data_IF_399725550745
#
_entry.id   IF_399725550745
#
_cell.length_a   1.000
_cell.length_b   1.000
_cell.length_c   1.000
_cell.angle_alpha   90.00
_cell.angle_beta   90.00
_cell.angle_gamma   90.00
#
_symmetry.space_group_name_H-M   'P 1'
#
loop_
_entity.id
_entity.type
_entity.pdbx_description
1 polymer ?
#
# COMPACT_ATOMS: atom_id res chain seq x y z
N UNK A 1 -40.07 3.47 -18.48
CA UNK A 1 -39.83 5.09 -19.22
C UNK A 1 -40.22 6.00 -17.63
N UNK A 2 -40.29 5.97 -17.01
CA UNK A 2 -40.88 7.27 -16.29
C UNK A 2 -40.07 8.60 -16.39
N UNK A 3 -41.14 9.45 -16.90
CA UNK A 3 -40.42 10.68 -17.27
C UNK A 3 -39.59 11.29 -16.48
N UNK A 4 -38.33 11.55 -16.48
CA UNK A 4 -37.15 13.06 -15.97
C UNK A 4 -37.84 14.53 -15.76
N UNK A 5 -39.20 14.48 -16.18
CA UNK A 5 -39.68 15.88 -16.38
C UNK A 5 -41.00 15.87 -15.43
N UNK A 6 -41.26 14.88 -14.71
CA UNK A 6 -42.29 14.95 -13.40
C UNK A 6 -41.35 15.16 -12.13
N UNK A 7 -40.48 14.73 -11.99
CA UNK A 7 -39.38 15.44 -10.84
C UNK A 7 -38.68 16.80 -10.77
N UNK A 8 -38.48 17.18 -11.98
CA UNK A 8 -38.53 18.33 -12.30
C UNK A 8 -39.32 19.67 -12.33
N UNK A 9 -40.36 19.27 -12.61
CA UNK A 9 -41.94 20.06 -12.07
C UNK A 9 -42.09 20.80 -10.43
N UNK A 10 -41.95 19.25 -10.18
CA UNK A 10 -42.37 19.25 -8.65
C UNK A 10 -41.19 20.17 -7.75
N UNK A 11 -40.19 19.81 -8.23
CA UNK A 11 -38.48 21.48 -7.43
C UNK A 11 -39.13 22.71 -8.11
N UNK A 12 -39.73 22.83 -9.76
CA UNK A 12 -39.94 24.07 -9.46
C UNK A 12 -41.08 25.03 -8.96
N UNK A 13 -42.03 24.10 -8.48
CA UNK A 13 -43.35 24.55 -7.79
C UNK A 13 -43.17 24.82 -6.43
N UNK A 14 -41.90 24.78 -6.23
CA UNK A 14 -41.89 24.33 -4.85
C UNK A 14 -40.95 25.85 -4.54
N UNK A 15 -40.57 26.73 -5.42
CA UNK A 15 -39.73 27.83 -5.15
C UNK A 15 -40.74 28.85 -5.89
N UNK A 16 -41.48 28.83 -6.34
CA UNK A 16 -42.99 29.95 -6.64
C UNK A 16 -43.12 30.47 -4.95
N UNK A 17 -44.05 29.81 -4.17
CA UNK A 17 -44.46 30.19 -3.17
C UNK A 17 -43.87 30.33 -1.75
N UNK A 18 -42.69 30.96 -1.74
CA UNK A 18 -41.79 31.24 -1.14
C UNK A 18 -42.34 31.44 0.65
N UNK A 19 -42.09 30.21 1.40
CA UNK A 19 -41.61 31.14 2.72
C UNK A 19 -40.18 29.95 2.80
N UNK A 20 -39.28 30.04 1.92
CA UNK A 20 -37.88 29.73 2.64
C UNK A 20 -37.19 30.91 3.52
N UNK A 21 -38.12 30.46 5.08
CA UNK A 21 -36.93 30.76 5.78
C UNK A 21 -35.42 30.80 5.63
N UNK A 22 -35.07 31.32 5.19
CA UNK A 22 -33.43 31.61 4.95
C UNK A 22 -33.08 32.06 6.46
N UNK A 23 -33.10 30.78 7.54
CA UNK A 23 -32.16 31.42 8.63
C UNK A 23 -30.52 32.01 8.18
N UNK A 24 -30.18 32.87 8.01
CA UNK A 24 -29.44 33.47 7.94
C UNK A 24 -28.48 33.79 9.27
N UNK A 25 -27.66 32.29 9.28
CA UNK A 25 -26.59 32.09 10.50
C UNK A 25 -25.27 32.65 10.31
N UNK A 26 -24.92 33.77 10.59
CA UNK A 26 -24.42 34.27 10.57
C UNK A 26 -23.06 33.82 11.72
N UNK A 27 -22.52 32.77 10.83
CA UNK A 27 -21.40 32.20 11.65
C UNK A 27 -19.93 32.42 11.48
N UNK A 28 -19.30 32.76 12.81
CA UNK A 28 -17.75 33.42 12.85
C UNK A 28 -17.05 32.20 11.72
N UNK A 29 -16.25 32.45 11.14
CA UNK A 29 -15.01 31.59 10.33
C UNK A 29 -14.06 31.05 11.06
N UNK A 30 -14.10 30.21 11.44
CA UNK A 30 -12.83 29.76 12.43
C UNK A 30 -11.85 29.32 10.68
N UNK A 31 -10.65 29.99 11.14
CA UNK A 31 -9.39 29.90 10.25
C UNK A 31 -8.27 29.48 11.23
N UNK A 32 -8.06 28.28 10.95
CA UNK A 32 -7.47 27.26 11.54
C UNK A 32 -5.89 27.45 11.24
N UNK A 33 -4.85 27.49 12.20
CA UNK A 33 -4.11 28.48 11.48
C UNK A 33 -3.17 27.33 10.91
N UNK A 34 -2.15 27.92 10.04
CA UNK A 34 -1.54 26.89 8.96
C UNK A 34 -0.28 26.10 9.86
N UNK A 35 -0.68 24.92 9.12
CA UNK A 35 0.54 23.54 9.42
C UNK A 35 1.87 24.19 9.09
N UNK A 36 2.45 23.89 10.23
CA UNK A 36 4.49 24.06 10.04
C UNK A 36 5.12 22.86 10.05
N UNK A 37 5.82 23.08 8.88
CA UNK A 37 6.49 21.56 8.35
C UNK A 37 8.22 21.85 9.02
N UNK A 38 8.15 21.82 10.17
CA UNK A 38 9.68 21.71 11.29
C UNK A 38 10.50 20.84 11.34
N UNK A 39 10.00 19.63 11.01
CA UNK A 39 10.74 17.98 10.88
C UNK A 39 11.21 17.92 9.38
N UNK A 40 11.34 18.53 8.44
CA UNK A 40 11.39 18.03 7.13
C UNK A 40 12.36 18.74 6.23
N UNK A 41 13.59 18.37 6.56
CA UNK A 41 14.80 18.92 5.76
C UNK A 41 14.70 17.92 3.82
N UNK A 42 15.05 19.17 3.25
CA UNK A 42 14.86 18.53 1.88
C UNK A 42 16.39 17.99 1.30
N UNK A 43 16.34 16.92 0.83
CA UNK A 43 17.17 16.15 0.30
C UNK A 43 17.65 17.21 -1.46
N UNK A 44 18.79 17.09 -1.33
CA UNK A 44 19.97 17.78 -2.64
C UNK A 44 19.30 16.97 -3.88
N UNK A 45 18.84 16.00 -3.64
CA UNK A 45 17.93 14.98 -4.88
C UNK A 45 16.73 14.28 -4.98
N UNK A 46 15.27 15.54 -4.65
CA UNK A 46 14.28 15.01 -4.51
C UNK A 46 13.21 13.92 -5.18
N UNK A 47 13.97 13.80 -6.45
CA UNK A 47 13.10 12.50 -6.95
C UNK A 47 13.39 11.61 -7.09
N UNK A 48 12.79 10.24 -7.40
CA UNK A 48 12.77 8.86 -6.63
C UNK A 48 13.84 8.10 -8.13
N UNK A 49 15.32 8.03 -7.54
CA UNK A 49 15.85 7.42 -8.18
C UNK A 49 15.62 6.12 -9.61
N UNK A 50 16.43 6.03 -10.37
CA UNK A 50 15.77 4.77 -11.25
C UNK A 50 16.62 3.80 -10.81
N UNK A 51 15.75 2.32 -10.67
CA UNK A 51 16.01 1.19 -9.81
C UNK A 51 16.86 0.28 -11.38
N UNK A 52 18.08 -0.22 -10.94
CA UNK A 52 18.60 -1.46 -11.52
C UNK A 52 17.67 -2.79 -12.31
N UNK A 53 17.72 -2.71 -13.40
CA UNK A 53 16.69 -3.68 -13.54
C UNK A 53 16.96 -5.59 -13.61
N UNK A 54 18.45 -5.41 -12.77
CA UNK A 54 18.74 -6.71 -12.29
C UNK A 54 19.94 -6.15 -11.24
N UNK A 55 20.29 -6.74 -10.41
CA UNK A 55 21.42 -7.27 -9.68
C UNK A 55 22.58 -6.68 -10.47
N UNK A 56 23.80 -6.22 -10.44
CA UNK A 56 25.24 -6.08 -10.67
C UNK A 56 25.61 -7.28 -9.94
N UNK A 57 26.47 -8.06 -10.34
CA UNK A 57 27.37 -9.05 -10.17
C UNK A 57 28.71 -9.30 -10.83
N UNK A 58 29.62 -9.72 -9.93
CA UNK A 58 31.11 -9.84 -10.56
C UNK A 58 31.33 -10.59 -12.15
N UNK A 59 32.24 -10.43 -13.02
CA UNK A 59 32.09 -10.56 -14.14
C UNK A 59 32.04 -12.76 -14.26
N UNK A 60 32.84 -13.06 -13.37
CA UNK A 60 33.44 -14.39 -13.09
C UNK A 60 32.28 -15.03 -12.04
N UNK A 61 31.23 -14.51 -11.99
CA UNK A 61 29.87 -15.13 -11.46
C UNK A 61 28.88 -15.44 -12.06
N UNK A 62 28.15 -16.56 -12.42
CA UNK A 62 27.34 -16.57 -13.13
C UNK A 62 25.98 -16.18 -12.24
N UNK A 63 24.83 -15.78 -12.41
CA UNK A 63 24.00 -15.33 -11.58
C UNK A 63 23.52 -16.72 -11.29
N UNK A 64 23.08 -16.46 -9.75
CA UNK A 64 22.48 -17.67 -9.22
C UNK A 64 21.11 -17.66 -9.61
N UNK A 65 20.76 -19.17 -10.07
CA UNK A 65 19.13 -19.63 -9.86
C UNK A 65 18.54 -20.05 -8.41
N UNK A 66 17.62 -19.46 -8.28
CA UNK A 66 17.03 -19.21 -7.28
C UNK A 66 15.55 -20.13 -7.12
N UNK A 67 15.08 -20.96 -6.05
CA UNK A 67 13.51 -21.78 -5.87
C UNK A 67 13.05 -20.28 -5.54
N UNK A 68 11.33 -20.56 -6.20
CA UNK A 68 10.59 -19.49 -6.32
C UNK A 68 10.52 -19.25 -4.76
N UNK A 69 10.39 -19.66 -3.55
CA UNK A 69 10.44 -19.57 -2.46
C UNK A 69 9.09 -18.21 -2.38
N UNK A 70 7.88 -19.08 -2.58
CA UNK A 70 6.78 -18.16 -1.83
C UNK A 70 6.58 -17.62 -0.67
N UNK A 71 7.14 -18.16 0.70
CA UNK A 71 7.12 -17.48 1.54
C UNK A 71 7.44 -15.86 1.63
N UNK A 72 8.26 -15.70 0.87
CA UNK A 72 8.77 -13.96 0.97
C UNK A 72 7.37 -13.15 0.73
N UNK A 73 6.50 -13.59 0.16
CA UNK A 73 5.23 -12.47 0.30
C UNK A 73 4.34 -13.35 1.49
N UNK A 74 4.41 -14.28 1.78
CA UNK A 74 3.58 -14.78 2.84
C UNK A 74 3.55 -13.97 4.58
N UNK A 75 2.70 -13.27 5.13
CA UNK A 75 2.81 -13.11 6.40
C UNK A 75 2.96 -11.22 5.99
N UNK A 76 3.10 -11.34 7.13
CA UNK A 76 3.05 -9.52 7.60
C UNK A 76 4.79 -9.18 7.71
N UNK A 77 5.16 -7.75 6.98
CA UNK A 77 6.59 -7.39 7.23
C UNK A 77 6.67 -6.74 8.85
N UNK A 78 7.89 -7.37 9.13
CA UNK A 78 8.22 -6.95 10.42
C UNK A 78 9.14 -6.03 10.59
N UNK A 79 9.79 -5.43 9.33
CA UNK A 79 11.20 -4.41 10.08
C UNK A 79 10.73 -3.38 9.26
N UNK A 80 10.40 -3.03 7.93
CA UNK A 80 9.72 -1.61 7.37
C UNK A 80 7.81 -1.50 6.73
N UNK A 81 7.96 -1.59 8.37
CA UNK A 81 5.95 -1.35 8.40
C UNK A 81 6.22 0.39 8.82
N UNK A 82 7.17 0.65 9.51
CA UNK A 82 6.96 2.35 10.30
C UNK A 82 7.12 3.14 8.56
N UNK A 83 6.94 4.58 8.97
CA UNK A 83 7.54 5.90 8.37
C UNK A 83 8.24 6.45 8.65
N UNK A 84 9.59 6.90 7.92
CA UNK A 84 11.02 7.39 8.32
C UNK A 84 10.92 9.12 8.66
N UNK A 85 9.84 9.68 7.60
CA UNK A 85 9.93 11.11 8.03
C UNK A 85 8.39 11.51 8.61
N UNK A 86 7.40 9.87 8.52
CA UNK A 86 6.61 10.31 9.53
C UNK A 86 5.28 11.20 8.79
N UNK A 87 5.03 11.06 7.36
CA UNK A 87 4.70 12.11 6.16
C UNK A 87 3.64 11.48 5.77
N UNK A 88 3.68 10.56 4.79
CA UNK A 88 3.01 9.76 4.09
C UNK A 88 3.57 8.98 3.18
N UNK A 89 2.86 8.06 2.50
CA UNK A 89 3.70 6.69 1.69
C UNK A 89 2.26 5.84 1.43
N UNK A 90 2.66 5.11 0.73
CA UNK A 90 2.18 3.34 -0.53
C UNK A 90 2.42 2.58 1.07
N UNK A 91 1.12 1.61 1.53
CA UNK A 91 1.42 0.56 2.24
C UNK A 91 1.20 -0.28 1.24
N UNK A 92 1.81 -1.71 1.30
CA UNK A 92 1.39 -2.71 0.70
C UNK A 92 0.26 -3.72 1.75
N UNK A 93 -1.00 -3.79 1.19
CA UNK A 93 -1.91 -4.51 2.55
C UNK A 93 -2.03 -6.20 1.90
N UNK A 94 -1.65 -6.67 1.07
CA UNK A 94 -1.69 -7.57 0.42
C UNK A 94 0.24 -8.13 -0.10
N UNK A 95 0.63 -9.62 -0.19
CA UNK A 95 1.35 -10.01 -0.80
C UNK A 95 1.61 -9.79 -1.82
N UNK A 96 3.28 -9.81 -2.39
CA UNK A 96 3.15 -10.28 -3.73
C UNK A 96 4.66 -9.71 -4.82
N UNK A 97 5.03 -9.53 -5.76
CA UNK A 97 6.03 -9.53 -6.57
C UNK A 97 6.05 -7.78 -7.31
N UNK A 98 6.58 -7.25 -6.83
CA UNK A 98 7.28 -6.01 -8.08
C UNK A 98 8.21 -6.34 -9.10
N UNK A 99 7.67 -6.35 -9.99
CA UNK A 99 9.11 -6.46 -11.07
C UNK A 99 9.05 -4.96 -11.85
N UNK A 100 10.64 -4.72 -12.54
CA UNK A 100 10.93 -3.76 -12.68
C UNK A 100 10.32 -2.38 -13.77
N UNK A 101 9.54 -2.93 -14.47
CA UNK A 101 8.01 -2.41 -14.77
C UNK A 101 7.13 -1.34 -14.13
N UNK A 102 7.22 -2.49 -12.53
CA UNK A 102 6.18 -1.10 -11.77
C UNK A 102 7.06 -0.48 -11.10
N UNK A 103 8.20 -0.55 -10.44
CA UNK A 103 9.08 0.70 -10.19
C UNK A 103 9.31 2.22 -11.51
N UNK A 104 9.61 1.47 -12.92
CA UNK A 104 9.22 2.82 -13.61
C UNK A 104 7.74 3.21 -13.73
N UNK A 105 6.47 2.78 -13.76
CA UNK A 105 5.51 3.09 -13.86
C UNK A 105 5.49 3.77 -12.58
N UNK A 106 5.89 3.47 -11.20
CA UNK A 106 5.81 4.66 -10.09
C UNK A 106 6.46 6.15 -9.90
N UNK A 107 7.85 5.48 -10.51
CA UNK A 107 9.01 6.40 -10.57
C UNK A 107 8.66 7.63 -11.77
N UNK A 108 8.32 7.21 -12.92
CA UNK A 108 7.28 8.27 -14.12
C UNK A 108 6.15 8.83 -13.20
N UNK A 109 5.26 8.07 -12.63
CA UNK A 109 3.93 8.98 -12.30
C UNK A 109 3.54 9.96 -11.24
N UNK A 110 4.89 9.49 -10.24
CA UNK A 110 5.52 10.59 -9.27
C UNK A 110 5.97 11.64 -9.71
N UNK A 111 7.07 11.18 -10.61
CA UNK A 111 8.20 12.30 -10.84
C UNK A 111 7.50 13.26 -11.99
N UNK A 112 5.92 12.97 -12.78
CA UNK A 112 5.43 14.05 -13.42
C UNK A 112 4.36 15.01 -12.32
N UNK A 113 3.74 14.81 -11.39
CA UNK A 113 3.01 14.91 -10.53
C UNK A 113 3.28 15.45 -9.39
N UNK A 114 4.93 15.07 -8.66
CA UNK A 114 5.62 15.30 -7.52
C UNK A 114 6.07 17.44 -7.93
N UNK A 115 5.53 18.19 -6.69
CA UNK A 115 6.65 19.30 -7.25
C UNK A 115 7.53 19.37 -6.30
N UNK A 116 8.87 19.63 -7.14
CA UNK A 116 10.43 19.12 -6.96
C UNK A 116 11.09 19.95 -5.35
N UNK A 117 10.20 21.09 -5.52
CA UNK A 117 11.06 22.31 -4.78
C UNK A 117 10.17 22.11 -3.20
N UNK A 118 9.01 21.37 -3.12
CA UNK A 118 8.21 21.41 -1.30
C UNK A 118 7.92 20.03 -1.35
N UNK A 119 8.36 19.14 -2.25
CA UNK A 119 8.11 17.25 -2.21
C UNK A 119 9.72 16.98 -2.25
N UNK A 120 9.92 15.07 -1.68
CA UNK A 120 10.64 14.31 -2.29
C UNK A 120 10.02 13.34 -1.92
N UNK A 121 10.99 12.36 -2.83
CA UNK A 121 10.11 10.77 -2.77
C UNK A 121 11.26 10.21 -2.59
N UNK A 122 10.94 9.06 -1.48
CA UNK A 122 12.35 7.51 -1.19
C UNK A 122 11.59 6.74 -1.67
N UNK A 123 12.59 5.36 -2.12
CA UNK A 123 12.53 4.37 -2.25
C UNK A 123 12.22 3.59 -1.09
N UNK A 124 11.64 2.68 -0.02
CA UNK A 124 11.97 2.13 1.07
C UNK A 124 11.79 0.88 0.40
N UNK A 125 11.74 0.56 -1.13
CA UNK A 125 11.86 -1.10 -1.29
C UNK A 125 13.35 -1.46 -1.73
N UNK A 126 14.10 -2.17 -1.99
CA UNK A 126 15.33 -2.75 -2.81
C UNK A 126 14.97 -2.76 -4.43
N UNK A 127 16.07 -2.51 -4.84
CA UNK A 127 16.18 -3.17 -6.19
C UNK A 127 15.75 -4.47 -6.32
N UNK A 128 15.17 -4.95 -7.60
CA UNK A 128 14.86 -6.34 -7.93
C UNK A 128 16.08 -7.05 -7.89
N UNK A 129 15.89 -7.99 -7.04
CA UNK A 129 17.25 -9.22 -6.71
C UNK A 129 16.47 -10.54 -6.95
N UNK A 130 15.47 -10.69 -6.79
CA UNK A 130 15.17 -12.47 -6.72
C UNK A 130 14.90 -12.49 -8.22
N UNK A 131 15.72 -13.80 -8.48
CA UNK A 131 15.53 -14.25 -10.01
C UNK A 131 14.60 -15.34 -10.12
N UNK A 132 13.81 -14.94 -11.45
CA UNK A 132 12.43 -16.17 -11.41
C UNK A 132 13.04 -16.94 -13.47
N UNK A 133 12.55 -17.77 -13.13
CA UNK A 133 13.49 -18.70 -14.58
C UNK A 133 12.07 -18.91 -14.99
N UNK A 134 12.39 -19.03 -16.43
CA UNK A 134 11.50 -19.41 -17.36
C UNK A 134 11.98 -20.66 -18.44
N UNK A 135 11.18 -21.32 -18.71
CA UNK A 135 11.44 -22.62 -19.49
C UNK A 135 10.98 -21.90 -21.36
N UNK A 136 11.85 -21.83 -22.50
CA UNK A 136 11.56 -21.73 -23.66
C UNK A 136 9.57 -22.22 -23.61
N UNK A 137 9.00 -21.65 -24.92
CA UNK A 137 8.02 -22.07 -24.85
C UNK A 137 8.25 -23.35 -25.92
N UNK A 138 7.17 -24.22 -25.82
CA UNK A 138 7.45 -25.57 -26.17
C UNK A 138 7.87 -26.56 -25.83
N UNK A 139 8.80 -26.20 -24.82
CA UNK A 139 10.00 -27.52 -24.44
C UNK A 139 8.96 -28.08 -23.44
N UNK A 140 9.61 -29.57 -23.55
CA UNK A 140 8.49 -30.32 -22.84
C UNK A 140 9.02 -30.44 -20.85
N UNK A 141 8.55 -31.23 -20.10
CA UNK A 141 8.86 -31.25 -18.98
C UNK A 141 10.58 -32.16 -18.67
N UNK A 142 11.17 -31.97 -17.26
CA UNK A 142 12.43 -32.61 -17.39
C UNK A 142 13.59 -31.75 -18.00
N UNK A 143 14.94 -31.64 -18.13
CA UNK A 143 16.17 -31.01 -18.73
C UNK A 143 16.08 -30.10 -17.66
N UNK A 144 15.99 -29.68 -16.36
CA UNK A 144 16.84 -29.02 -15.33
C UNK A 144 15.80 -27.60 -15.68
N UNK A 145 16.48 -26.78 -15.14
CA UNK A 145 15.81 -25.64 -14.76
C UNK A 145 16.25 -24.78 -15.62
N UNK A 146 15.45 -23.94 -16.15
CA UNK A 146 15.26 -22.83 -17.47
C UNK A 146 16.43 -21.84 -16.72
N UNK A 147 16.56 -20.60 -18.02
CA UNK A 147 16.85 -18.98 -17.59
C UNK A 147 16.55 -18.60 -17.13
N UNK A 148 17.09 -17.05 -16.14
CA UNK A 148 16.35 -16.12 -15.44
C UNK A 148 15.83 -15.28 -16.61
N UNK A 149 14.54 -15.12 -16.56
CA UNK A 149 13.77 -14.41 -17.37
C UNK A 149 13.87 -12.65 -16.87
N UNK A 150 13.61 -12.61 -15.51
CA UNK A 150 13.74 -11.10 -14.78
C UNK A 150 13.73 -11.44 -13.29
N UNK A 151 14.01 -9.82 -13.11
CA UNK A 151 14.24 -10.25 -11.32
C UNK A 151 12.79 -9.54 -11.20
N UNK A 152 12.86 -9.76 -9.67
CA UNK A 152 11.31 -9.11 -8.64
C UNK A 152 12.26 -8.70 -7.41
N UNK A 153 11.51 -7.90 -6.51
CA UNK A 153 11.30 -7.78 -5.36
C UNK A 153 9.69 -8.58 -4.79
N UNK A 154 10.35 -9.04 -3.80
CA UNK A 154 9.30 -10.08 -2.96
C UNK A 154 8.25 -8.92 -1.85
N UNK A 155 7.06 -8.89 -1.85
CA UNK A 155 6.93 -7.63 -0.49
C UNK A 155 5.77 -8.20 -0.08
N UNK A 156 5.49 -8.04 1.53
CA UNK A 156 4.57 -8.76 2.19
C UNK A 156 3.84 -7.76 2.52
N UNK A 157 2.86 -7.94 3.49
CA UNK A 157 1.52 -7.19 3.84
C UNK A 157 2.31 -6.28 4.59
N UNK A 158 1.79 -5.07 5.51
CA UNK A 158 2.55 -4.11 5.82
C UNK A 158 3.52 -3.09 5.69
N UNK A 159 4.24 -3.89 4.13
CA UNK A 159 5.35 -3.31 3.98
C UNK A 159 5.43 -1.94 3.04
N UNK A 160 5.55 -0.33 3.60
CA UNK A 160 5.88 0.37 3.03
C UNK A 160 7.22 0.92 1.91
N UNK A 161 6.01 1.15 0.63
CA UNK A 161 6.91 0.80 -0.61
C UNK A 161 7.63 2.02 -1.31
N UNK A 162 6.78 3.24 -1.06
CA UNK A 162 7.15 4.38 -1.55
C UNK A 162 6.89 5.37 -0.95
N UNK A 163 7.80 6.33 0.08
CA UNK A 163 7.57 6.93 1.07
C UNK A 163 7.69 8.62 0.29
N UNK A 164 6.95 9.49 0.84
CA UNK A 164 7.04 11.06 0.54
C UNK A 164 6.58 12.19 1.09
N UNK A 165 7.65 12.67 1.23
CA UNK A 165 7.90 13.72 2.53
C UNK A 165 8.23 15.49 1.61
N UNK A 166 7.95 16.34 2.46
CA UNK A 166 7.75 17.57 2.07
C UNK A 166 7.12 18.60 2.95
N UNK A 167 7.02 19.73 2.51
CA UNK A 167 6.59 20.82 2.86
C UNK A 167 4.49 20.49 2.15
N UNK A 168 4.07 19.62 2.09
CA UNK A 168 2.86 18.94 1.48
C UNK A 168 2.00 18.46 2.54
N UNK A 169 0.11 19.00 1.76
CA UNK A 169 -0.76 18.11 2.76
C UNK A 169 -1.12 16.98 1.88
N UNK A 170 -1.81 15.73 2.90
CA UNK A 170 -2.15 14.93 2.27
C UNK A 170 -3.49 14.98 1.26
N UNK A 171 -4.20 15.80 0.86
CA UNK A 171 -5.06 15.77 0.08
C UNK A 171 -4.38 16.03 -1.01
N UNK A 172 -3.32 16.95 -1.05
CA UNK A 172 -2.33 17.13 -2.43
C UNK A 172 -1.81 15.53 -3.23
N UNK A 173 -1.03 14.87 -1.68
CA UNK A 173 -0.21 13.74 -2.23
C UNK A 173 -1.20 12.72 -2.52
N UNK A 174 -2.23 12.62 -1.95
CA UNK A 174 -3.07 11.55 -2.05
C UNK A 174 -3.69 10.60 -3.39
N UNK A 175 -4.05 12.10 -4.24
CA UNK A 175 -4.62 11.75 -5.46
C UNK A 175 -3.47 11.26 -6.32
N UNK A 176 -2.69 11.30 -6.11
CA UNK A 176 -1.42 10.70 -7.17
C UNK A 176 -1.01 9.28 -6.65
N UNK A 177 -0.98 8.96 -5.93
CA UNK A 177 -0.44 8.19 -4.67
C UNK A 177 -1.50 6.66 -5.28
N UNK A 178 -2.80 7.16 -4.55
CA UNK A 178 -4.01 6.55 -5.20
C UNK A 178 -3.63 5.87 -6.55
N UNK A 179 -3.71 6.76 -7.41
CA UNK A 179 -3.42 5.96 -8.96
C UNK A 179 -2.29 5.16 -9.17
N UNK A 180 -1.21 5.24 -8.66
CA UNK A 180 -0.08 4.45 -8.36
C UNK A 180 -0.60 3.14 -7.91
N UNK A 181 -1.15 3.37 -6.28
CA UNK A 181 -1.61 2.01 -5.46
C UNK A 181 -2.58 1.23 -6.29
N UNK A 182 -3.21 1.87 -6.98
CA UNK A 182 -4.19 1.12 -7.98
C UNK A 182 -3.73 0.07 -8.96
N UNK A 183 -2.41 0.68 -9.77
CA UNK A 183 -1.50 0.33 -11.03
C UNK A 183 -0.99 -0.97 -10.23
N UNK A 184 -0.67 -1.30 -8.60
CA UNK A 184 0.45 -2.29 -8.12
C UNK A 184 -0.72 -3.67 -8.14
N UNK A 185 0.75 -4.53 -8.73
CA UNK A 185 0.03 -5.82 -8.56
C UNK A 185 -0.18 -6.98 -7.34
N UNK A 186 -0.92 -5.94 -6.32
CA UNK A 186 -1.36 -6.59 -5.17
C UNK A 186 -1.85 -5.08 -4.36
N UNK A 187 -3.04 -5.67 -3.70
CA UNK A 187 -3.88 -4.54 -2.78
C UNK A 187 -2.81 -3.72 -1.74
N UNK A 188 -2.62 -1.95 -2.07
CA UNK A 188 -2.59 -1.06 -1.50
C UNK A 188 -2.90 0.02 -1.13
N UNK A 189 -2.38 0.44 -0.07
CA UNK A 189 -3.27 1.84 0.08
C UNK A 189 -2.29 3.03 0.48
N UNK A 190 -2.84 4.19 0.40
CA UNK A 190 -2.26 5.41 0.84
C UNK A 190 -2.31 6.02 1.99
N UNK A 191 -1.27 6.03 3.00
CA UNK A 191 -1.33 6.04 4.42
C UNK A 191 -0.77 7.42 5.11
N UNK A 192 -1.15 8.26 5.56
CA UNK A 192 -0.78 9.28 6.56
C UNK A 192 -0.20 8.57 7.81
N UNK A 193 0.79 9.11 8.57
CA UNK A 193 1.19 8.95 10.05
C UNK A 193 0.04 8.53 10.91
N UNK A 194 -0.49 10.05 10.75
CA UNK A 194 -1.90 10.18 11.79
C UNK A 194 -2.85 8.57 11.23
N UNK A 195 -3.05 8.14 10.09
CA UNK A 195 -3.99 7.29 10.06
C UNK A 195 -3.23 5.84 10.27
N UNK A 196 -2.13 5.61 10.02
CA UNK A 196 -1.49 4.27 10.92
C UNK A 196 -1.56 4.20 12.38
N UNK A 197 -1.59 5.38 13.11
CA UNK A 197 -1.49 5.54 14.49
C UNK A 197 -2.99 5.00 15.02
N UNK A 198 -3.98 5.83 14.07
CA UNK A 198 -5.43 5.32 14.69
C UNK A 198 -5.98 4.49 14.15
N UNK A 199 -5.30 3.73 13.09
CA UNK A 199 -5.43 2.09 12.70
C UNK A 199 -5.27 1.09 13.61
N UNK A 200 -3.86 1.17 14.55
CA UNK A 200 -3.02 0.85 15.58
C UNK A 200 -3.85 1.05 16.89
N UNK A 201 -4.35 2.15 17.14
CA UNK A 201 -5.41 2.65 18.26
C UNK A 201 -6.65 1.81 17.84
N UNK A 202 -7.13 1.50 16.65
CA UNK A 202 -8.53 0.71 16.81
C UNK A 202 -7.99 -0.67 16.54
N UNK A 203 -7.12 -1.43 16.39
CA UNK A 203 -7.07 -2.34 16.37
C UNK A 203 -6.74 -2.94 17.45
N UNK A 204 -6.34 -1.99 18.81
CA UNK A 204 -6.00 -2.29 20.23
C UNK A 204 -7.57 -1.82 20.75
N UNK A 205 -8.19 -1.27 20.50
CA UNK A 205 -10.10 -0.93 21.34
C UNK A 205 -10.64 -2.31 21.03
N UNK A 206 -10.50 -2.57 19.42
CA UNK A 206 -11.24 -4.02 18.76
C UNK A 206 -10.79 -4.97 19.17
N UNK A 207 -9.53 -5.06 19.79
CA UNK A 207 -9.07 -6.62 20.56
C UNK A 207 -9.61 -6.45 22.06
N UNK A 208 -9.83 -5.23 22.49
CA UNK A 208 -10.18 -5.14 24.29
C UNK A 208 -11.82 -5.14 23.77
N UNK A 209 -12.19 -4.42 22.92
CA UNK A 209 -13.69 -4.51 23.01
C UNK A 209 -14.11 -6.03 22.49
N UNK A 210 -13.66 -6.83 22.59
CA UNK A 210 -13.96 -8.35 21.72
C UNK A 210 -15.42 -9.20 23.11
N UNK A 211 -16.12 -9.11 22.71
CA UNK A 211 -16.93 -10.35 24.05
C UNK A 211 -16.60 -11.46 23.40
N UNK A 212 -16.06 -11.77 22.34
CA UNK A 212 -16.18 -13.44 22.02
C UNK A 212 -14.62 -14.21 22.83
N UNK A 213 -15.35 -15.18 23.64
CA UNK A 213 -14.34 -15.46 24.46
C UNK A 213 -13.10 -16.58 23.46
N UNK A 214 -13.64 -17.00 22.08
CA UNK A 214 -13.05 -18.00 21.54
C UNK A 214 -12.24 -17.09 20.11
N UNK A 215 -11.62 -16.35 20.70
CA UNK A 215 -10.26 -15.59 19.83
C UNK A 215 -9.80 -16.69 18.80
N UNK A 216 -9.55 -16.65 17.51
CA UNK A 216 -8.50 -17.33 16.73
C UNK A 216 -7.50 -18.03 17.64
N UNK A 217 -6.74 -16.93 18.04
CA UNK A 217 -5.86 -17.46 19.17
C UNK A 217 -5.98 -18.22 19.75
N UNK A 218 -6.71 -18.53 20.34
CA UNK A 218 -7.10 -19.28 21.99
C UNK A 218 -7.35 -20.55 20.89
N UNK A 219 -8.36 -20.42 20.36
CA UNK A 219 -8.48 -21.89 19.62
C UNK A 219 -7.19 -22.65 19.10
N UNK A 220 -6.65 -21.68 18.33
CA UNK A 220 -5.26 -22.68 17.85
C UNK A 220 -4.31 -22.83 18.98
N UNK A 221 -4.15 -22.12 19.98
CA UNK A 221 -3.10 -22.73 21.10
C UNK A 221 -3.64 -23.57 21.93
N UNK A 222 -4.85 -23.92 21.86
CA UNK A 222 -5.52 -24.97 22.89
C UNK A 222 -6.12 -26.06 22.04
N UNK A 223 -5.69 -25.98 20.58
CA UNK A 223 -6.04 -27.37 19.84
C UNK A 223 -7.55 -27.41 19.88
N UNK A 224 -8.50 -26.64 20.09
CA UNK A 224 -10.15 -26.67 20.50
C UNK A 224 -9.99 -27.86 18.97
N UNK A 225 -10.82 -28.78 19.13
CA UNK A 225 -11.53 -30.00 18.31
C UNK A 225 -10.63 -30.34 17.46
N UNK A 226 -9.16 -30.42 17.94
CA UNK A 226 -8.15 -30.94 16.91
C UNK A 226 -7.84 -30.47 15.79
N UNK A 227 -8.45 -29.04 15.68
CA UNK A 227 -7.78 -27.80 14.52
C UNK A 227 -6.64 -28.04 13.87
N UNK A 228 -5.38 -28.50 14.86
CA UNK A 228 -4.24 -28.79 13.98
C UNK A 228 -3.90 -29.68 13.09
N UNK A 229 -5.11 -30.67 13.09
CA UNK A 229 -5.16 -31.65 12.23
C UNK A 229 -5.25 -31.09 10.65
N UNK A 230 -6.11 -30.25 10.41
CA UNK A 230 -6.43 -29.25 9.24
C UNK A 230 -5.60 -27.80 8.62
N UNK A 231 -5.34 -27.24 9.81
CA UNK A 231 -4.40 -25.71 10.08
C UNK A 231 -2.89 -26.16 9.17
N UNK A 232 -2.53 -24.66 8.55
CA UNK A 232 -1.20 -24.71 8.29
C UNK A 232 -0.30 -24.62 9.46
N UNK A 233 1.09 -24.36 9.39
CA UNK A 233 2.18 -24.12 10.64
C UNK A 233 2.27 -22.78 10.16
N UNK A 234 1.43 -22.38 9.45
CA UNK A 234 1.48 -20.78 8.95
C UNK A 234 0.48 -19.68 10.07
N UNK A 235 -0.99 -20.48 10.05
CA UNK A 235 -1.61 -20.17 10.70
C UNK A 235 -1.43 -20.09 12.32
N UNK A 236 -0.56 -21.20 12.91
CA UNK A 236 -0.21 -21.15 14.02
C UNK A 236 1.00 -19.82 14.79
N UNK A 237 1.41 -19.59 13.52
CA UNK A 237 2.24 -18.45 13.68
C UNK A 237 1.45 -16.76 13.28
N UNK A 238 0.43 -16.68 12.65
CA UNK A 238 -0.75 -15.68 12.43
C UNK A 238 -1.97 -15.61 12.70
N UNK A 239 -2.45 -16.76 13.73
CA UNK A 239 -3.72 -16.95 13.90
C UNK A 239 -4.32 -16.64 13.01
N UNK A 240 -4.86 -17.17 11.69
CA UNK A 240 -5.19 -16.47 10.60
C UNK A 240 -5.78 -15.51 9.98
N UNK A 241 -4.93 -14.29 10.57
CA UNK A 241 -4.70 -12.92 9.99
C UNK A 241 -4.41 -12.82 8.49
N UNK A 242 -3.10 -13.81 7.76
CA UNK A 242 -2.36 -13.69 7.07
C UNK A 242 -2.34 -15.08 6.31
N UNK A 243 -3.79 -15.03 5.04
CA UNK A 243 -3.83 -16.26 4.45
C UNK A 243 -2.44 -16.84 3.33
#
# INVERSE_FOLDING_TARGET
>A
MWSVKTVTQLFKNSLSTGKFAAINTAGLKYFAPPIKYQNVEQPERPKLRIMERMPQLPPNLRPPKMQKRLRYMRGPEPVHNSLLHKQYAIVATGGGRLRWGHYEMMRLTIGRKMNVQTMFATWRVPAPWQPITKKGQGQRMGGGKGAIDHYVTPIRAGRVIVEIAGKCEFVEVKGFLQQVANQLPFQATVVSQAMLDERLAEEEQYARENQNPFTMKYVIQNNLNGCHRWLSPVDHKWFGKHL
#
